data_IF_170672248514
#
_entry.id   IF_170672248514
#
_cell.length_a   1.000
_cell.length_b   1.000
_cell.length_c   1.000
_cell.angle_alpha   90.00
_cell.angle_beta   90.00
_cell.angle_gamma   90.00
#
_symmetry.space_group_name_H-M   'P 1'
#
loop_
_entity.id
_entity.type
_entity.pdbx_description
1 polymer ?
#
# COMPACT_ATOMS: atom_id res chain seq x y z
N UNK A 1 3.95 28.51 7.47
CA UNK A 1 3.15 28.58 5.99
C UNK A 1 2.54 27.85 5.79
N UNK A 2 0.75 28.03 5.60
CA UNK A 2 0.15 27.35 5.46
C UNK A 2 0.55 26.55 4.31
N UNK A 3 0.30 25.15 4.59
CA UNK A 3 0.18 24.02 3.62
C UNK A 3 -1.16 23.22 3.31
N UNK A 4 -1.57 23.61 1.45
CA UNK A 4 -2.35 23.09 1.14
C UNK A 4 -2.15 21.37 0.31
N UNK A 5 -3.34 20.86 -0.02
CA UNK A 5 -3.39 19.63 -0.48
C UNK A 5 -4.39 19.44 -1.14
N UNK A 6 -4.07 19.70 -2.22
CA UNK A 6 -5.55 19.76 -2.90
C UNK A 6 -5.21 18.47 -4.38
N UNK A 7 -5.66 17.62 -4.68
CA UNK A 7 -6.08 16.01 -5.47
C UNK A 7 -7.13 16.23 -5.65
N UNK A 8 -7.20 15.21 -7.50
CA UNK A 8 -8.07 14.99 -7.79
C UNK A 8 -7.81 13.23 -7.69
N UNK A 9 -9.00 12.49 -6.35
CA UNK A 9 -8.43 10.92 -6.73
C UNK A 9 -9.05 10.19 -7.58
N UNK A 10 -10.84 10.62 -8.41
CA UNK A 10 -11.39 10.27 -9.46
C UNK A 10 -12.11 11.11 -10.34
N UNK A 11 -11.40 10.85 -11.71
CA UNK A 11 -10.54 9.82 -12.20
C UNK A 11 -9.18 10.23 -11.90
N UNK A 12 -8.99 8.56 -11.73
CA UNK A 12 -6.76 9.10 -10.81
C UNK A 12 -6.00 9.32 -12.56
N UNK A 13 -5.02 9.91 -12.38
CA UNK A 13 -3.96 10.04 -13.03
C UNK A 13 -4.34 8.99 -14.21
N UNK A 14 -4.16 9.05 -15.49
CA UNK A 14 -3.91 8.21 -16.61
C UNK A 14 -4.96 6.76 -16.01
N UNK A 15 -6.18 7.34 -15.55
CA UNK A 15 -7.40 6.49 -15.42
C UNK A 15 -8.39 6.46 -16.41
N UNK A 16 -8.98 5.15 -16.64
CA UNK A 16 -9.78 4.80 -17.29
C UNK A 16 -11.21 4.64 -16.93
N UNK A 17 -12.19 5.71 -17.25
CA UNK A 17 -13.84 5.60 -16.69
C UNK A 17 -14.59 5.71 -18.13
N UNK A 18 -15.88 5.10 -17.91
CA UNK A 18 -17.41 5.69 -18.27
C UNK A 18 -18.10 6.31 -18.10
N UNK A 19 -18.86 6.68 -18.35
CA UNK A 19 -20.15 7.45 -17.66
C UNK A 19 -21.79 6.98 -17.34
N UNK A 20 -22.40 8.01 -16.31
CA UNK A 20 -21.63 8.66 -16.07
C UNK A 20 -20.83 8.22 -14.97
N UNK A 21 -19.99 9.31 -14.00
CA UNK A 21 -18.98 9.40 -12.86
C UNK A 21 -19.39 10.30 -12.59
N UNK A 22 -18.54 10.26 -11.16
CA UNK A 22 -18.26 11.81 -10.23
C UNK A 22 -17.43 12.06 -10.02
N UNK A 23 -16.66 13.33 -10.08
CA UNK A 23 -15.16 13.66 -9.54
C UNK A 23 -15.06 13.71 -8.32
N UNK A 24 -14.02 12.88 -7.36
CA UNK A 24 -13.81 13.14 -6.57
C UNK A 24 -12.21 13.56 -6.03
N UNK A 25 -12.12 14.32 -5.16
CA UNK A 25 -10.90 15.44 -4.81
C UNK A 25 -10.58 15.26 -3.25
N UNK A 26 -9.43 14.88 -2.80
CA UNK A 26 -9.14 15.55 -0.92
C UNK A 26 -8.76 16.95 -1.65
N UNK A 27 -8.82 17.54 -0.55
CA UNK A 27 -9.20 18.75 -0.14
C UNK A 27 -8.30 18.64 1.23
N UNK A 28 -7.27 19.16 1.80
CA UNK A 28 -6.73 19.57 3.40
C UNK A 28 -6.15 20.72 3.35
N UNK A 29 -6.20 21.37 4.07
CA UNK A 29 -5.92 22.85 5.11
C UNK A 29 -4.80 22.59 6.04
N UNK A 30 -3.76 23.01 6.05
CA UNK A 30 -3.13 23.45 7.06
C UNK A 30 -2.69 24.56 8.09
N UNK A 31 -3.51 24.96 9.18
CA UNK A 31 -3.38 26.73 9.99
C UNK A 31 -1.96 26.54 10.63
N UNK A 32 -1.64 27.44 10.40
CA UNK A 32 -0.48 28.27 11.26
C UNK A 32 -0.83 29.26 11.98
N UNK A 33 -1.27 28.83 13.71
CA UNK A 33 -1.16 29.86 14.44
C UNK A 33 -1.93 31.02 14.31
N UNK A 34 -2.85 31.58 12.94
CA UNK A 34 -3.43 32.64 12.82
C UNK A 34 -5.11 32.67 12.12
N UNK A 35 -5.80 32.72 12.36
CA UNK A 35 -7.19 32.63 11.95
C UNK A 35 -7.52 32.64 11.00
N UNK A 36 -8.86 32.76 9.93
CA UNK A 36 -9.51 32.44 8.71
C UNK A 36 -9.04 32.52 7.42
N UNK A 37 -8.31 31.64 6.82
CA UNK A 37 -7.95 30.70 6.02
C UNK A 37 -8.56 30.46 5.05
N UNK A 38 -9.63 29.60 5.49
CA UNK A 38 -11.18 28.66 4.96
C UNK A 38 -12.37 29.36 4.47
N UNK A 39 -12.72 30.27 5.23
CA UNK A 39 -14.04 31.54 5.28
C UNK A 39 -13.62 32.07 4.33
N UNK A 40 -15.36 31.85 3.37
CA UNK A 40 -15.72 32.17 2.22
C UNK A 40 -14.40 31.50 0.70
N UNK A 41 -13.86 30.25 0.81
CA UNK A 41 -13.47 29.53 -0.06
C UNK A 41 -14.22 28.72 -0.21
N UNK A 42 -14.15 28.54 -1.88
CA UNK A 42 -14.50 27.68 -2.83
C UNK A 42 -13.49 26.47 -3.57
N UNK A 43 -14.36 25.23 -3.40
CA UNK A 43 -13.15 24.58 -4.24
C UNK A 43 -13.67 24.40 -5.62
N UNK A 44 -13.17 24.56 -6.66
CA UNK A 44 -13.62 24.59 -8.18
C UNK A 44 -13.09 23.51 -8.88
N UNK A 45 -13.52 22.92 -9.95
CA UNK A 45 -12.88 21.66 -10.93
C UNK A 45 -13.06 22.81 -12.11
N UNK A 46 -11.70 22.08 -12.70
CA UNK A 46 -11.30 22.67 -14.33
C UNK A 46 -11.25 21.15 -15.29
N UNK A 47 -11.66 21.32 -16.19
CA UNK A 47 -11.34 20.01 -17.24
C UNK A 47 -11.12 20.38 -18.22
N UNK A 48 -10.00 19.78 -19.32
CA UNK A 48 -9.97 20.41 -20.83
C UNK A 48 -9.83 22.49 -20.47
N UNK A 49 -9.08 22.73 -19.52
CA UNK A 49 -8.84 23.78 -19.28
C UNK A 49 -10.72 25.60 -19.18
N UNK A 50 -11.67 24.08 -18.80
CA UNK A 50 -13.08 25.14 -18.55
C UNK A 50 -13.01 24.60 -17.26
N UNK A 51 -13.53 26.02 -16.65
CA UNK A 51 -14.16 25.96 -15.10
C UNK A 51 -15.53 25.48 -15.35
N UNK A 52 -15.77 24.42 -14.58
CA UNK A 52 -17.02 23.91 -14.78
C UNK A 52 -17.90 24.09 -13.72
N UNK A 53 -17.48 23.99 -12.41
CA UNK A 53 -18.31 23.52 -11.02
C UNK A 53 -17.12 24.01 -9.74
N UNK A 54 -18.33 24.50 -8.69
CA UNK A 54 -17.18 24.79 -7.43
C UNK A 54 -18.02 24.78 -6.29
N UNK A 55 -17.40 24.19 -5.63
CA UNK A 55 -18.62 23.74 -4.20
C UNK A 55 -17.55 24.25 -2.66
N UNK A 56 -18.89 24.87 -1.93
CA UNK A 56 -18.16 26.00 -1.14
C UNK A 56 -17.27 24.51 -0.23
N UNK A 57 -15.98 25.13 0.52
CA UNK A 57 -15.89 24.54 1.69
C UNK A 57 -16.54 24.95 2.86
N UNK A 58 -17.17 23.72 3.95
CA UNK A 58 -17.59 24.27 5.09
C UNK A 58 -17.03 24.66 6.15
N UNK A 59 -17.48 25.85 6.25
CA UNK A 59 -17.12 26.60 7.60
C UNK A 59 -16.88 25.86 9.02
N UNK A 60 -15.86 25.27 9.71
CA UNK A 60 -15.71 25.12 11.20
C UNK A 60 -15.40 25.71 12.08
N UNK A 61 -16.03 25.62 13.10
CA UNK A 61 -16.00 26.86 14.20
C UNK A 61 -14.59 26.64 15.37
N UNK A 62 -14.00 25.60 15.21
CA UNK A 62 -12.66 25.35 15.61
C UNK A 62 -11.27 25.26 14.92
N UNK A 63 -10.64 26.46 15.62
CA UNK A 63 -9.46 26.76 14.76
C UNK A 63 -8.12 26.56 14.97
N UNK A 64 -8.14 25.33 14.91
CA UNK A 64 -6.91 23.94 15.54
C UNK A 64 -7.15 22.87 14.78
N UNK A 65 -8.17 22.25 13.46
CA UNK A 65 -7.98 21.08 13.24
C UNK A 65 -8.28 20.92 11.84
N UNK A 66 -7.18 20.03 11.43
CA UNK A 66 -6.93 19.34 10.22
C UNK A 66 -8.47 19.07 9.13
N UNK A 67 -8.54 19.90 8.15
CA UNK A 67 -9.95 19.76 7.21
C UNK A 67 -9.35 18.86 6.11
N UNK A 68 -9.32 17.51 6.10
CA UNK A 68 -8.93 16.64 5.15
C UNK A 68 -10.81 16.26 4.83
N UNK A 69 -11.04 16.87 3.39
CA UNK A 69 -12.70 16.00 3.33
C UNK A 69 -12.55 15.72 1.86
N UNK A 70 -12.91 14.26 1.42
CA UNK A 70 -13.36 14.04 0.01
C UNK A 70 -14.66 14.92 -0.46
N UNK A 71 -14.21 15.40 -1.46
CA UNK A 71 -15.61 16.35 -2.01
C UNK A 71 -16.27 15.70 -3.10
N UNK A 72 -16.89 15.58 -3.16
CA UNK A 72 -17.74 14.65 -4.41
C UNK A 72 -18.20 15.83 -5.45
N UNK A 73 -17.42 16.05 -6.52
CA UNK A 73 -18.37 16.81 -7.64
C UNK A 73 -19.60 15.90 -8.82
N UNK A 74 -20.52 16.07 -8.47
CA UNK A 74 -21.38 14.84 -10.05
C UNK A 74 -20.92 15.64 -10.84
N UNK A 75 -21.14 14.74 -12.12
CA UNK A 75 -20.60 14.94 -13.51
C UNK A 75 -21.49 16.08 -14.03
N UNK A 76 -19.93 16.35 -14.75
CA UNK A 76 -20.28 17.19 -15.85
C UNK A 76 -21.27 17.13 -17.04
N UNK A 77 -21.91 17.81 -17.66
CA UNK A 77 -22.45 17.82 -18.97
C UNK A 77 -21.69 16.90 -19.79
N UNK A 78 -22.20 15.70 -20.39
CA UNK A 78 -20.83 14.27 -21.11
C UNK A 78 -20.41 14.41 -21.61
N UNK A 79 -19.18 14.58 -20.99
CA UNK A 79 -17.48 14.65 -21.52
C UNK A 79 -17.66 13.61 -22.69
N UNK A 80 -16.65 14.09 -24.09
CA UNK A 80 -16.70 12.96 -24.81
C UNK A 80 -15.90 12.18 -24.44
N UNK A 81 -16.39 11.06 -25.93
CA UNK A 81 -15.16 9.76 -25.78
C UNK A 81 -13.46 10.32 -25.73
N UNK A 82 -12.87 9.70 -25.30
CA UNK A 82 -11.18 10.11 -25.20
C UNK A 82 -10.19 10.77 -23.85
N UNK A 83 -9.46 11.34 -24.55
CA UNK A 83 -7.99 11.24 -22.70
C UNK A 83 -8.88 13.23 -22.66
N UNK A 84 -8.99 12.85 -21.31
CA UNK A 84 -9.88 14.56 -20.99
C UNK A 84 -8.36 14.60 -20.06
N UNK A 85 -8.19 16.32 -19.37
CA UNK A 85 -7.38 16.16 -18.41
C UNK A 85 -8.20 17.26 -16.98
N UNK A 86 -8.67 16.79 -16.00
CA UNK A 86 -8.98 17.28 -14.69
C UNK A 86 -7.61 18.31 -14.01
N UNK A 87 -8.10 19.20 -12.87
CA UNK A 87 -7.93 19.91 -12.09
C UNK A 87 -8.86 20.75 -11.40
N UNK A 88 -8.28 20.12 -9.83
CA UNK A 88 -9.31 21.11 -8.87
C UNK A 88 -8.35 22.77 -8.48
N UNK A 89 -8.88 23.27 -7.98
CA UNK A 89 -7.96 24.87 -7.05
C UNK A 89 -8.97 25.38 -6.57
N UNK A 90 -8.90 26.43 -5.80
CA UNK A 90 -9.02 26.88 -4.15
C UNK A 90 -9.48 29.07 -5.21
N UNK A 91 -10.41 29.02 -4.62
CA UNK A 91 -10.75 30.56 -5.13
C UNK A 91 -11.60 31.38 -3.78
N UNK A 92 -11.25 32.55 -4.09
CA UNK A 92 -12.36 33.27 -2.87
C UNK A 92 -13.52 33.42 -3.47
N UNK A 93 -14.64 33.20 -2.51
CA UNK A 93 -16.47 33.69 -3.07
C UNK A 93 -16.86 34.81 -3.28
N UNK A 94 -16.06 35.83 -3.00
CA UNK A 94 -16.02 37.00 -3.03
C UNK A 94 -14.66 38.08 -4.14
N UNK A 95 -13.67 37.14 -4.55
CA UNK A 95 -13.37 37.73 -5.83
C UNK A 95 -13.12 36.31 -6.74
N UNK A 96 -14.25 36.03 -7.45
CA UNK A 96 -14.07 34.75 -8.61
C UNK A 96 -13.02 35.03 -9.82
N UNK A 97 -12.02 33.94 -9.96
CA UNK A 97 -11.39 33.81 -10.92
C UNK A 97 -9.94 34.12 -10.24
N UNK A 98 -9.47 34.19 -9.22
CA UNK A 98 -8.70 34.00 -8.11
C UNK A 98 -8.00 33.10 -8.10
N UNK A 99 -7.00 32.26 -8.37
CA UNK A 99 -6.80 30.85 -8.30
C UNK A 99 -5.86 30.87 -6.76
N UNK A 100 -5.97 30.37 -5.57
CA UNK A 100 -5.01 30.94 -4.69
C UNK A 100 -4.23 29.31 -4.46
N UNK A 101 -4.81 28.90 -5.09
CA UNK A 101 -3.99 27.55 -4.88
C UNK A 101 -4.55 25.97 -5.96
N UNK A 102 -4.01 25.33 -6.51
CA UNK A 102 -4.36 24.33 -7.26
C UNK A 102 -3.62 22.87 -7.36
N UNK A 103 -4.12 21.71 -7.59
CA UNK A 103 -3.74 20.46 -7.83
C UNK A 103 -2.94 20.04 -9.09
N UNK A 104 -1.94 19.40 -8.91
CA UNK A 104 -1.37 18.72 -10.15
C UNK A 104 -2.66 18.35 -11.44
N UNK A 105 -2.27 18.75 -12.56
CA UNK A 105 -2.85 18.31 -13.53
C UNK A 105 -3.24 16.59 -13.89
N UNK A 106 -4.68 16.13 -13.88
CA UNK A 106 -4.84 14.31 -13.47
C UNK A 106 -5.26 14.53 -15.12
N UNK A 107 -4.69 13.57 -15.83
CA UNK A 107 -4.98 12.97 -17.23
C UNK A 107 -5.85 11.78 -17.07
N UNK A 108 -7.16 11.05 -17.56
CA UNK A 108 -7.95 10.51 -17.71
C UNK A 108 -8.66 10.28 -19.37
N UNK A 109 -9.08 8.87 -19.60
CA UNK A 109 -9.62 8.57 -20.50
C UNK A 109 -10.84 8.31 -20.23
N UNK A 110 -12.25 8.98 -21.21
CA UNK A 110 -13.50 8.30 -20.93
C UNK A 110 -13.74 7.24 -22.14
N UNK A 111 -14.20 6.10 -22.20
CA UNK A 111 -14.42 4.98 -23.21
C UNK A 111 -16.24 4.68 -22.76
N UNK A 112 -16.54 4.64 -23.76
CA UNK A 112 -17.78 3.54 -23.99
C UNK A 112 -18.29 2.11 -23.41
N UNK A 113 -18.99 1.95 -23.03
CA UNK A 113 -19.89 0.98 -21.80
C UNK A 113 -18.90 -0.37 -22.79
N UNK A 114 -18.35 -0.73 -23.60
CA UNK A 114 -18.18 -1.78 -24.03
C UNK A 114 -16.60 -1.79 -24.27
N UNK A 115 -15.89 -1.08 -24.07
CA UNK A 115 -14.50 -0.63 -23.97
C UNK A 115 -14.31 -0.96 -22.73
N UNK A 116 -14.94 -0.02 -21.76
CA UNK A 116 -14.71 0.01 -20.03
C UNK A 116 -15.14 -1.76 -19.77
N UNK A 117 -16.47 -2.27 -20.61
CA UNK A 117 -16.75 -3.56 -20.09
C UNK A 117 -15.31 -4.72 -20.53
N UNK A 118 -13.95 -4.40 -21.30
CA UNK A 118 -13.24 -4.96 -22.18
C UNK A 118 -12.36 -4.23 -20.73
N UNK A 119 -12.36 -3.10 -20.80
CA UNK A 119 -10.82 -2.98 -19.38
C UNK A 119 -11.57 -4.00 -17.93
N UNK A 120 -12.68 -3.99 -17.65
CA UNK A 120 -12.91 -4.58 -16.16
C UNK A 120 -12.96 -5.93 -16.20
N UNK A 121 -12.83 -6.44 -17.55
CA UNK A 121 -12.75 -7.90 -17.68
C UNK A 121 -11.41 -8.33 -17.30
N UNK A 122 -10.28 -7.53 -17.81
CA UNK A 122 -8.86 -8.09 -16.96
C UNK A 122 -8.81 -8.22 -15.90
N UNK A 123 -9.28 -6.62 -14.93
CA UNK A 123 -9.11 -7.12 -13.21
C UNK A 123 -9.98 -8.59 -12.98
N UNK A 124 -11.29 -8.99 -13.96
CA UNK A 124 -12.10 -9.63 -13.34
C UNK A 124 -11.53 -11.26 -13.91
N UNK A 125 -10.35 -11.50 -15.17
CA UNK A 125 -9.91 -12.22 -15.44
C UNK A 125 -8.62 -12.71 -14.27
N UNK A 126 -8.14 -11.63 -13.74
CA UNK A 126 -6.51 -11.26 -12.90
C UNK A 126 -7.55 -12.47 -11.46
N UNK A 127 -8.97 -11.78 -10.92
CA UNK A 127 -9.79 -12.23 -10.37
C UNK A 127 -10.00 -13.41 -9.76
N UNK A 128 -10.72 -13.91 -11.15
CA UNK A 128 -10.78 -15.77 -11.52
C UNK A 128 -9.12 -16.63 -10.83
N UNK A 129 -8.44 -15.92 -11.51
CA UNK A 129 -7.25 -16.67 -11.67
C UNK A 129 -6.45 -17.01 -9.84
N UNK A 130 -6.87 -15.91 -9.40
CA UNK A 130 -6.39 -15.57 -8.16
C UNK A 130 -6.92 -16.15 -7.04
N UNK A 131 -8.59 -16.50 -7.35
CA UNK A 131 -9.76 -17.69 -6.44
C UNK A 131 -9.11 -18.97 -6.90
N UNK A 132 -8.58 -19.45 -8.56
CA UNK A 132 -8.06 -21.15 -8.89
C UNK A 132 -6.71 -21.14 -7.77
N UNK A 133 -5.79 -20.08 -7.59
CA UNK A 133 -4.64 -20.11 -7.13
C UNK A 133 -5.16 -20.37 -5.28
N UNK A 134 -6.09 -19.59 -4.52
CA UNK A 134 -6.66 -19.84 -3.55
C UNK A 134 -7.00 -21.35 -3.54
N UNK A 135 -8.37 -22.08 -4.01
CA UNK A 135 -8.07 -23.45 -4.21
C UNK A 135 -7.20 -24.11 -4.15
N UNK A 136 -6.31 -23.95 -5.34
CA UNK A 136 -4.94 -25.04 -5.27
C UNK A 136 -4.39 -24.67 -3.91
N UNK A 137 -4.29 -23.59 -2.92
CA UNK A 137 -3.93 -23.78 -1.79
C UNK A 137 -4.63 -24.51 -0.75
N UNK A 138 -5.79 -24.90 -0.52
CA UNK A 138 -6.54 -24.77 0.26
C UNK A 138 -6.47 -26.67 0.12
N UNK A 139 -6.32 -27.16 -1.17
CA UNK A 139 -6.32 -28.39 -1.65
C UNK A 139 -4.76 -28.97 -0.81
N UNK A 140 -3.95 -28.51 -1.28
CA UNK A 140 -2.67 -28.64 -0.40
C UNK A 140 -2.19 -28.52 1.13
N UNK A 141 -3.06 -27.29 1.66
CA UNK A 141 -3.68 -27.85 3.24
C UNK A 141 -4.16 -28.81 3.95
N UNK A 142 -5.01 -29.41 3.14
CA UNK A 142 -5.64 -30.58 3.41
C UNK A 142 -5.36 -31.53 2.84
N UNK A 143 -4.09 -31.85 1.92
CA UNK A 143 -3.14 -33.42 2.00
C UNK A 143 -1.96 -32.34 2.03
N UNK A 144 -1.31 -33.32 2.82
CA UNK A 144 -0.01 -33.03 3.52
C UNK A 144 0.96 -33.83 2.45
N UNK A 145 0.72 -34.84 1.86
CA UNK A 145 1.22 -35.66 0.98
C UNK A 145 1.62 -34.88 -0.64
N UNK A 146 0.71 -34.52 -0.67
CA UNK A 146 0.51 -33.84 -2.05
C UNK A 146 1.44 -32.53 -2.25
N UNK A 147 2.64 -33.01 -2.31
CA UNK A 147 3.98 -32.31 -2.61
C UNK A 147 4.26 -32.81 -4.31
N UNK A 148 4.57 -31.66 -4.98
CA UNK A 148 4.71 -32.01 -6.74
C UNK A 148 3.95 -32.69 -7.29
N UNK A 149 2.58 -31.96 -7.90
CA UNK A 149 2.52 -32.10 -9.40
C UNK A 149 1.85 -30.56 -9.64
N UNK A 150 2.91 -29.95 -9.91
CA UNK A 150 2.70 -28.51 -10.89
C UNK A 150 1.19 -28.72 -11.81
N UNK A 151 0.61 -27.84 -11.07
CA UNK A 151 -0.30 -27.61 -12.01
C UNK A 151 0.36 -26.73 -13.07
N UNK A 152 0.25 -27.14 -13.87
CA UNK A 152 0.37 -26.76 -15.78
C UNK A 152 -0.26 -26.03 -16.16
N UNK A 153 -0.76 -24.96 -15.94
CA UNK A 153 -1.97 -23.86 -16.57
C UNK A 153 -1.36 -22.24 -16.58
N UNK A 154 -1.07 -21.86 -17.85
CA UNK A 154 -0.66 -20.27 -18.25
C UNK A 154 0.59 -20.19 -18.26
N UNK A 155 1.70 -20.48 -18.39
CA UNK A 155 2.72 -19.77 -18.90
C UNK A 155 3.26 -18.38 -18.23
N UNK A 156 3.88 -18.32 -16.98
CA UNK A 156 3.81 -16.88 -16.02
C UNK A 156 5.34 -17.18 -15.46
N UNK A 157 6.17 -16.49 -16.68
CA UNK A 157 6.91 -15.33 -16.32
C UNK A 157 8.02 -15.86 -15.31
N UNK A 158 9.12 -16.14 -15.24
CA UNK A 158 10.06 -16.06 -14.12
C UNK A 158 10.42 -14.46 -13.65
N UNK A 159 9.32 -14.38 -12.71
CA UNK A 159 9.84 -13.53 -12.07
C UNK A 159 11.01 -13.30 -10.62
N UNK A 160 11.29 -11.89 -10.70
CA UNK A 160 12.07 -11.83 -9.87
C UNK A 160 11.79 -11.37 -8.72
N UNK A 161 10.81 -10.84 -8.22
CA UNK A 161 10.20 -10.63 -7.44
C UNK A 161 8.63 -10.28 -7.22
N UNK A 162 8.17 -10.35 -6.00
CA UNK A 162 6.87 -10.23 -5.82
C UNK A 162 6.58 -9.77 -4.57
N UNK A 163 6.09 -8.85 -4.45
CA UNK A 163 5.88 -7.77 -3.53
C UNK A 163 4.27 -7.45 -2.89
N UNK A 164 4.26 -8.06 -1.46
CA UNK A 164 3.10 -7.83 -0.51
C UNK A 164 3.06 -6.77 0.08
N UNK A 165 2.12 -6.11 -0.15
CA UNK A 165 1.89 -4.77 0.57
C UNK A 165 0.85 -5.15 1.81
N UNK A 166 1.28 -4.80 3.26
CA UNK A 166 0.51 -5.36 4.53
C UNK A 166 -0.34 -3.91 4.25
N UNK A 167 -1.93 -3.80 4.32
CA UNK A 167 -2.75 -2.65 4.81
C UNK A 167 -4.03 -3.44 5.46
N UNK A 168 -4.89 -2.15 5.48
CA UNK A 168 -6.08 -2.36 6.29
C UNK A 168 -6.96 -2.56 5.28
N UNK A 169 -7.83 -3.39 4.82
CA UNK A 169 -9.23 -3.46 4.07
C UNK A 169 -10.29 -1.89 4.39
N UNK A 170 -10.26 -1.71 4.98
CA UNK A 170 -11.16 -0.69 5.61
C UNK A 170 -10.30 0.76 5.79
N UNK A 171 -9.40 0.57 6.32
CA UNK A 171 -8.71 2.47 6.48
C UNK A 171 -7.75 2.45 5.71
N UNK A 172 -6.95 1.46 5.02
CA UNK A 172 -5.73 1.89 4.35
C UNK A 172 -6.00 2.08 2.15
N UNK A 173 -7.28 2.53 2.08
CA UNK A 173 -7.48 2.74 0.22
C UNK A 173 -6.73 3.90 0.35
N UNK A 174 -6.46 5.19 0.97
CA UNK A 174 -6.18 6.32 0.87
C UNK A 174 -4.90 5.71 0.37
N UNK A 175 -4.18 4.70 1.36
CA UNK A 175 -2.70 4.71 1.18
C UNK A 175 -2.23 3.81 -0.12
N UNK A 176 -3.21 3.06 -0.31
CA UNK A 176 -3.17 1.68 -1.75
C UNK A 176 -3.38 2.44 -2.66
N UNK A 177 -4.30 3.54 -3.13
CA UNK A 177 -3.97 4.54 -3.89
C UNK A 177 -3.03 5.37 -4.32
N UNK A 178 -2.50 5.55 -3.39
CA UNK A 178 -1.51 7.06 -3.13
C UNK A 178 -0.18 5.94 -3.63
N UNK A 179 -0.23 4.46 -3.24
CA UNK A 179 1.04 3.63 -3.77
C UNK A 179 0.51 2.82 -5.61
N UNK A 180 -0.46 2.92 -5.94
CA UNK A 180 -1.35 3.04 -7.31
C UNK A 180 -0.90 3.99 -8.20
N UNK A 181 -1.03 5.40 -7.80
CA UNK A 181 -0.06 5.95 -8.27
C UNK A 181 0.94 6.79 -8.04
N UNK A 182 1.52 5.81 -7.63
CA UNK A 182 3.25 6.10 -7.91
C UNK A 182 3.80 4.84 -7.97
N UNK A 183 4.90 4.63 -7.25
CA UNK A 183 5.95 3.29 -7.12
C UNK A 183 5.33 2.73 -7.66
N UNK A 184 4.19 1.85 -7.69
CA UNK A 184 3.47 0.75 -7.82
C UNK A 184 2.18 0.92 -8.81
N UNK A 185 2.34 2.14 -9.82
CA UNK A 185 1.95 2.05 -11.01
C UNK A 185 2.14 1.24 -12.15
N UNK A 186 1.06 0.57 -12.92
CA UNK A 186 1.16 -0.33 -13.83
C UNK A 186 2.73 -0.03 -15.03
N UNK A 187 2.78 1.49 -15.02
CA UNK A 187 3.62 1.85 -16.09
C UNK A 187 5.04 1.70 -15.08
N UNK A 188 5.66 1.99 -14.34
CA UNK A 188 6.25 1.96 -13.15
C UNK A 188 7.22 0.58 -12.86
N UNK A 189 6.05 -0.26 -12.84
CA UNK A 189 6.42 -1.60 -12.25
C UNK A 189 7.25 -2.23 -13.25
N UNK A 190 8.59 -3.04 -13.16
CA UNK A 190 9.06 -4.15 -14.11
C UNK A 190 8.47 -5.17 -14.55
N UNK A 191 8.53 -5.75 -15.82
CA UNK A 191 7.93 -6.63 -16.11
C UNK A 191 8.03 -8.14 -15.82
N UNK A 192 9.06 -8.24 -14.55
CA UNK A 192 9.81 -9.26 -13.62
C UNK A 192 9.27 -9.08 -12.55
N UNK A 193 8.40 -8.25 -11.93
CA UNK A 193 7.86 -7.39 -10.56
C UNK A 193 6.19 -7.95 -10.82
N UNK A 194 5.77 -8.06 -9.49
CA UNK A 194 4.52 -8.47 -9.31
C UNK A 194 4.18 -7.85 -7.64
N UNK A 195 3.11 -7.11 -7.83
CA UNK A 195 2.62 -6.62 -6.27
C UNK A 195 1.21 -6.51 -6.11
N UNK A 196 0.84 -7.13 -4.78
CA UNK A 196 -0.42 -7.03 -4.34
C UNK A 196 -0.47 -6.44 -3.17
N UNK A 197 -2.36 -5.94 -3.13
CA UNK A 197 -2.31 -5.29 -1.38
C UNK A 197 -2.61 -6.83 -0.51
N UNK A 198 -2.04 -6.71 0.67
CA UNK A 198 -2.96 -7.85 1.98
C UNK A 198 -3.42 -7.54 2.55
N UNK A 199 -5.07 -7.43 2.14
CA UNK A 199 -6.10 -7.09 2.90
C UNK A 199 -6.25 -7.91 4.10
N UNK A 200 -6.40 -9.25 4.04
CA UNK A 200 -7.11 -10.31 4.40
C UNK A 200 -8.78 -10.18 4.48
N UNK A 201 -9.75 -11.12 5.06
CA UNK A 201 -10.65 -11.17 5.25
C UNK A 201 -11.26 -9.81 6.27
N UNK A 202 -11.93 -8.98 6.51
CA UNK A 202 -12.84 -8.59 7.59
C UNK A 202 -14.11 -9.42 8.10
N UNK A 203 -13.48 -9.72 9.28
CA UNK A 203 -14.69 -10.13 9.95
C UNK A 203 -16.21 -10.01 10.84
N UNK A 204 -17.19 -10.39 10.08
CA UNK A 204 -18.66 -9.50 10.35
C UNK A 204 -18.78 -9.06 11.77
N UNK A 205 -18.03 -9.68 12.60
CA UNK A 205 -19.11 -9.59 14.22
C UNK A 205 -17.67 -8.06 14.48
N UNK A 206 -16.99 -7.80 13.80
CA UNK A 206 -16.30 -6.27 13.96
C UNK A 206 -16.82 -5.69 13.45
N UNK A 207 -18.22 -5.54 12.79
CA UNK A 207 -19.19 -4.66 11.71
C UNK A 207 -20.15 -4.48 12.94
N UNK A 208 -20.19 -3.75 14.15
CA UNK A 208 -21.62 -3.75 14.98
C UNK A 208 -22.27 -3.88 14.37
N UNK A 209 -22.26 -2.49 12.77
CA UNK A 209 -23.97 -2.87 12.23
C UNK A 209 -23.88 -3.79 10.68
N UNK A 210 -24.86 -4.43 10.89
CA UNK A 210 -24.67 -5.07 9.46
C UNK A 210 -24.87 -4.53 8.29
N UNK A 211 -25.35 -3.50 8.03
CA UNK A 211 -25.14 -2.32 7.24
C UNK A 211 -24.03 -1.78 6.28
N UNK A 212 -23.16 -1.19 7.90
CA UNK A 212 -21.66 -0.90 7.00
C UNK A 212 -21.17 -2.23 7.03
N UNK A 213 -21.43 -3.61 7.28
CA UNK A 213 -20.68 -4.59 6.77
C UNK A 213 -20.32 -4.97 5.19
N UNK A 214 -21.75 -4.69 5.17
CA UNK A 214 -22.19 -4.89 3.40
C UNK A 214 -21.85 -3.57 2.55
N UNK A 215 -21.94 -2.82 3.47
CA UNK A 215 -21.35 -1.77 2.07
C UNK A 215 -20.20 -1.73 2.18
N UNK A 216 -19.27 -2.12 3.26
CA UNK A 216 -17.67 -2.19 3.19
C UNK A 216 -17.22 -3.10 2.07
N UNK A 217 -18.25 -4.66 2.21
CA UNK A 217 -17.91 -5.64 1.20
C UNK A 217 -18.05 -5.85 -0.07
N UNK A 218 -19.22 -4.60 -0.37
CA UNK A 218 -19.26 -4.01 -2.01
C UNK A 218 -18.54 -3.17 -2.16
N UNK A 219 -17.74 -1.89 -1.54
CA UNK A 219 -16.91 -1.13 -1.81
C UNK A 219 -15.23 -1.95 -1.85
N UNK A 220 -15.08 -3.33 -0.88
CA UNK A 220 -13.59 -3.76 -1.66
C UNK A 220 -14.37 -4.88 -2.41
N UNK A 221 -15.27 -5.12 -2.73
CA UNK A 221 -15.61 -5.79 -4.36
C UNK A 221 -15.37 -4.94 -5.25
N UNK A 222 -16.00 -4.05 -5.33
CA UNK A 222 -15.46 -3.10 -6.59
C UNK A 222 -14.43 -2.45 -6.54
N UNK A 223 -13.64 -2.61 -5.70
CA UNK A 223 -12.17 -1.75 -5.52
C UNK A 223 -11.46 -3.03 -6.37
N UNK A 224 -11.64 -4.71 -5.82
CA UNK A 224 -11.23 -5.53 -6.57
C UNK A 224 -11.02 -6.07 -7.77
N UNK A 225 -12.88 -5.15 -8.61
CA UNK A 225 -13.03 -5.61 -9.71
C UNK A 225 -12.34 -4.37 -10.19
N UNK A 226 -11.67 -3.67 -10.06
CA UNK A 226 -11.15 -2.76 -10.56
C UNK A 226 -9.77 -2.69 -10.87
N UNK A 227 -9.08 -2.63 -10.07
CA UNK A 227 -7.38 -3.11 -9.62
C UNK A 227 -7.19 -4.63 -9.83
N UNK A 228 -8.00 -5.51 -9.39
CA UNK A 228 -7.47 -6.79 -9.42
C UNK A 228 -6.13 -7.18 -8.51
N UNK A 229 -5.56 -5.96 -7.77
CA UNK A 229 -3.75 -6.00 -6.67
C UNK A 229 -4.47 -6.58 -5.18
N UNK A 230 -5.90 -6.45 -4.55
CA UNK A 230 -6.11 -6.64 -3.73
C UNK A 230 -6.73 -7.99 -3.34
N UNK A 231 -5.46 -9.03 -2.70
CA UNK A 231 -5.82 -9.95 -1.99
C UNK A 231 -6.95 -10.04 -0.40
N UNK A 232 -7.81 -10.55 -0.06
CA UNK A 232 -8.68 -10.74 0.82
C UNK A 232 -9.13 -12.51 1.38
N UNK A 233 -9.74 -12.61 0.71
CA UNK A 233 -10.74 -13.99 1.03
C UNK A 233 -9.33 -14.99 0.10
N UNK A 234 -8.60 -14.52 -0.48
CA UNK A 234 -7.14 -15.90 -0.72
C UNK A 234 -6.35 -15.75 0.00
N UNK A 235 -6.58 -14.96 0.78
CA UNK A 235 -4.96 -15.24 1.82
C UNK A 235 -5.81 -15.88 3.07
N UNK A 236 -5.77 -17.83 3.12
CA UNK A 236 -6.53 -18.50 3.64
C UNK A 236 -5.79 -18.28 4.87
N UNK A 237 -6.56 -18.52 5.84
CA UNK A 237 -6.70 -18.11 7.53
C UNK A 237 -6.44 -16.77 7.94
N UNK A 238 -6.65 -15.99 7.21
CA UNK A 238 -5.93 -14.87 7.98
C UNK A 238 -7.66 -13.59 7.82
N UNK A 239 -7.35 -13.19 9.21
CA UNK A 239 -8.42 -11.67 9.30
C UNK A 239 -7.88 -10.67 9.46
N UNK A 240 -8.20 -9.78 9.11
CA UNK A 240 -7.58 -8.13 9.38
C UNK A 240 -7.87 -7.66 10.21
N UNK A 241 -6.53 -8.05 11.06
CA UNK A 241 -6.03 -7.03 12.38
C UNK A 241 -4.90 -7.18 12.78
N UNK A 242 -4.52 -6.17 13.90
CA UNK A 242 -3.03 -6.31 14.06
C UNK A 242 -2.54 -7.63 14.44
N UNK A 243 -3.47 -7.74 15.56
CA UNK A 243 -3.06 -9.57 16.07
C UNK A 243 -2.89 -10.43 14.83
N UNK A 244 -3.53 -9.95 14.07
CA UNK A 244 -3.59 -11.59 12.82
C UNK A 244 -2.08 -10.51 11.60
N UNK A 245 -1.24 -9.88 11.89
CA UNK A 245 -0.01 -10.14 10.82
C UNK A 245 0.56 -11.01 10.76
N UNK A 246 1.16 -11.81 11.73
CA UNK A 246 2.10 -13.43 11.55
C UNK A 246 0.79 -14.05 10.27
N UNK A 247 -0.32 -14.29 10.63
CA UNK A 247 -1.03 -15.06 9.55
C UNK A 247 -1.24 -14.04 8.27
N UNK A 248 -1.62 -12.66 8.15
CA UNK A 248 -1.34 -12.26 7.03
C UNK A 248 -0.06 -12.20 5.93
N UNK A 249 1.41 -12.15 6.78
CA UNK A 249 2.34 -12.42 6.38
C UNK A 249 2.62 -14.07 5.30
N UNK A 250 2.12 -14.79 6.68
CA UNK A 250 2.25 -16.31 6.19
C UNK A 250 1.53 -16.82 5.24
N UNK A 251 0.27 -16.33 4.87
CA UNK A 251 -0.77 -16.51 4.50
C UNK A 251 -0.34 -15.68 2.46
N UNK A 252 0.47 -15.03 2.93
CA UNK A 252 0.75 -14.26 1.80
C UNK A 252 2.01 -15.18 0.96
N UNK A 253 2.95 -15.54 1.55
CA UNK A 253 3.73 -16.64 1.37
C UNK A 253 3.39 -18.11 0.89
N UNK A 254 2.32 -18.29 1.56
CA UNK A 254 1.88 -19.45 1.19
C UNK A 254 1.00 -19.47 -0.14
N UNK A 255 0.19 -17.90 -0.73
CA UNK A 255 0.14 -17.89 -2.03
C UNK A 255 0.86 -17.41 -3.19
N UNK A 256 1.94 -16.38 -2.99
CA UNK A 256 2.81 -16.22 -3.76
C UNK A 256 3.86 -17.56 -4.57
N UNK A 257 4.26 -18.48 -3.17
CA UNK A 257 4.87 -19.73 -3.41
C UNK A 257 4.14 -20.61 -4.47
N UNK A 258 2.86 -20.70 -4.31
CA UNK A 258 1.71 -21.78 -5.02
C UNK A 258 1.43 -20.61 -6.54
N UNK A 259 1.10 -19.48 -6.61
CA UNK A 259 0.91 -18.65 -7.20
C UNK A 259 2.07 -18.57 -8.53
N UNK A 260 3.32 -18.31 -8.13
CA UNK A 260 4.61 -18.23 -8.63
C UNK A 260 5.58 -19.36 -8.51
N UNK A 261 5.25 -20.45 -9.14
CA UNK A 261 6.54 -21.30 -8.34
C UNK A 261 7.86 -21.04 -8.69
N UNK A 262 8.35 -20.37 -10.11
CA UNK A 262 9.72 -20.19 -10.38
C UNK A 262 10.20 -18.56 -9.70
N UNK A 263 9.06 -17.80 -8.77
CA UNK A 263 9.67 -16.77 -8.58
C UNK A 263 11.08 -16.40 -7.40
N UNK A 264 12.08 -15.58 -7.57
CA UNK A 264 13.25 -15.50 -6.91
C UNK A 264 13.42 -15.37 -5.66
N UNK A 265 12.70 -13.98 -5.55
CA UNK A 265 12.22 -13.39 -4.00
C UNK A 265 10.91 -12.51 -3.71
N UNK A 266 10.51 -12.16 -2.72
CA UNK A 266 9.34 -12.09 -1.92
C UNK A 266 9.98 -10.60 -1.08
N UNK A 267 9.22 -9.80 -1.36
CA UNK A 267 9.29 -8.83 -0.88
C UNK A 267 8.05 -8.45 0.61
N UNK A 268 7.56 -8.49 1.84
CA UNK A 268 6.86 -7.74 2.55
C UNK A 268 7.14 -6.54 2.76
N UNK A 269 6.05 -5.26 2.50
CA UNK A 269 6.34 -4.29 3.13
C UNK A 269 4.60 -3.60 3.62
N UNK A 270 5.20 -2.70 4.67
CA UNK A 270 3.84 -1.65 4.86
C UNK A 270 2.72 -0.89 3.83
N UNK A 271 2.18 -0.70 4.16
CA UNK A 271 1.21 0.47 3.02
C UNK A 271 1.90 1.80 3.02
N UNK A 272 2.93 2.18 3.95
CA UNK A 272 3.34 3.53 4.46
C UNK A 272 4.58 3.25 4.18
N UNK A 273 5.00 3.06 3.14
CA UNK A 273 6.17 3.02 2.41
C UNK A 273 6.85 3.88 1.19
N UNK A 274 7.56 4.84 0.68
CA UNK A 274 7.72 4.66 -0.84
C UNK A 274 8.99 3.76 -1.26
N UNK A 275 8.77 3.19 -2.50
CA UNK A 275 9.74 2.17 -2.41
C UNK A 275 10.68 2.27 -4.19
N UNK A 276 11.86 2.35 -4.05
CA UNK A 276 12.30 2.64 -5.33
C UNK A 276 12.43 1.30 -6.35
N UNK A 277 11.30 0.84 -6.94
CA UNK A 277 11.48 -0.57 -7.35
C UNK A 277 12.60 -0.84 -8.11
N UNK A 278 12.73 -0.11 -9.66
CA UNK A 278 13.94 -0.09 -10.67
C UNK A 278 15.06 -0.27 -9.28
N UNK A 279 15.69 0.49 -8.15
CA UNK A 279 16.68 0.09 -7.57
C UNK A 279 16.38 -1.27 -7.07
N UNK A 280 15.74 -1.46 -6.31
CA UNK A 280 15.82 -3.39 -5.51
C UNK A 280 15.78 -4.40 -6.58
N UNK A 281 15.02 -4.07 -7.54
CA UNK A 281 15.38 -4.74 -8.91
C UNK A 281 17.11 -5.29 -9.19
N UNK A 282 17.15 -4.05 -9.31
CA UNK A 282 18.96 -3.79 -9.70
C UNK A 282 20.13 -4.28 -8.76
N UNK A 283 19.72 -4.61 -6.95
CA UNK A 283 19.96 -5.05 -6.18
C UNK A 283 20.04 -6.19 -5.96
N UNK A 284 18.73 -6.88 -6.13
CA UNK A 284 18.34 -8.06 -6.23
C UNK A 284 18.82 -9.25 -7.37
N UNK A 285 19.01 -8.54 -8.59
CA UNK A 285 19.60 -9.30 -9.50
C UNK A 285 20.81 -10.22 -9.88
N UNK A 286 21.97 -9.48 -8.96
CA UNK A 286 23.04 -10.19 -8.86
C UNK A 286 23.40 -11.08 -7.52
N UNK A 287 21.73 -11.13 -6.70
CA UNK A 287 22.01 -12.29 -5.75
C UNK A 287 21.30 -13.72 -5.86
N UNK A 288 22.00 -14.37 -5.34
CA UNK A 288 21.63 -15.55 -4.93
C UNK A 288 20.50 -15.55 -4.28
N UNK A 289 19.19 -16.27 -5.48
CA UNK A 289 18.17 -16.13 -4.88
C UNK A 289 17.37 -17.63 -3.48
N UNK A 290 18.61 -17.73 -2.71
CA UNK A 290 18.80 -18.74 -2.26
C UNK A 290 19.08 -18.11 -0.61
N UNK A 291 18.37 -19.16 0.19
CA UNK A 291 18.95 -18.85 1.88
C UNK A 291 19.26 -17.26 2.25
N UNK A 292 18.03 -16.76 1.70
CA UNK A 292 18.20 -14.86 1.72
C UNK A 292 17.53 -14.18 2.62
N UNK A 293 18.11 -13.57 3.52
CA UNK A 293 16.77 -12.49 4.63
C UNK A 293 17.44 -11.50 4.51
N UNK A 294 16.85 -9.91 4.41
CA UNK A 294 16.97 -8.89 4.54
C UNK A 294 16.44 -7.83 4.73
N UNK A 295 16.55 -6.77 5.07
CA UNK A 295 15.80 -5.59 5.26
C UNK A 295 16.54 -4.69 6.26
N UNK A 296 16.09 -3.71 6.60
CA UNK A 296 16.47 -2.77 8.05
C UNK A 296 16.97 -3.42 9.02
N UNK A 297 17.70 -3.71 9.48
CA UNK A 297 18.38 -4.53 11.22
C UNK A 297 18.72 -3.55 12.07
N UNK A 298 17.79 -3.35 13.08
CA UNK A 298 18.28 -2.46 14.19
C UNK A 298 19.29 -2.58 14.70
N UNK A 299 19.77 -3.68 15.10
CA UNK A 299 21.13 -4.38 15.50
C UNK A 299 22.26 -3.85 15.40
N UNK A 300 22.45 -3.98 13.70
CA UNK A 300 23.66 -3.42 12.62
C UNK A 300 23.68 -1.93 12.82
N UNK A 301 22.15 -1.44 12.73
CA UNK A 301 21.89 0.34 12.82
C UNK A 301 22.28 0.62 13.90
N UNK A 302 22.41 0.34 14.91
CA UNK A 302 21.75 1.18 15.83
C UNK A 302 23.22 0.53 17.15
N UNK A 303 23.73 -0.36 16.77
CA UNK A 303 24.46 -1.43 17.54
C UNK A 303 24.03 -1.49 19.45
N UNK A 304 22.58 -2.06 19.35
CA UNK A 304 21.93 -2.77 20.69
C UNK A 304 20.76 -3.55 19.91
N UNK A 305 20.78 -4.30 21.21
CA UNK A 305 19.17 -5.27 20.92
C UNK A 305 18.28 -4.68 20.85
N UNK A 306 17.01 -5.19 21.52
CA UNK A 306 15.74 -5.19 20.84
C UNK A 306 15.04 -6.11 22.81
N UNK A 307 14.31 -5.46 23.59
CA UNK A 307 13.81 -6.47 24.39
C UNK A 307 12.71 -6.21 24.37
N UNK A 308 12.37 -7.61 24.55
CA UNK A 308 10.88 -7.97 24.60
C UNK A 308 9.76 -7.12 25.30
N UNK A 309 8.80 -6.40 24.86
CA UNK A 309 8.09 -5.80 25.77
C UNK A 309 6.78 -6.76 26.15
N UNK A 310 7.17 -6.24 27.94
CA UNK A 310 6.61 -7.02 28.61
C UNK A 310 4.90 -6.45 29.44
N UNK A 311 4.71 -5.18 28.81
CA UNK A 311 3.63 -4.67 29.46
C UNK A 311 2.53 -5.30 28.52
N UNK A 312 1.66 -5.72 29.11
CA UNK A 312 0.21 -6.19 27.98
C UNK A 312 -0.40 -5.25 27.64
N UNK A 313 -0.21 -3.85 28.10
CA UNK A 313 -1.36 -2.55 27.24
C UNK A 313 -0.23 -2.22 26.10
N UNK A 314 0.95 -2.88 25.99
CA UNK A 314 1.94 -2.20 24.56
C UNK A 314 1.36 -3.15 23.56
N UNK A 315 1.15 -2.38 22.42
CA UNK A 315 0.88 -2.91 21.04
C UNK A 315 2.05 -4.19 20.92
N UNK A 316 3.02 -4.32 21.44
CA UNK A 316 4.38 -4.80 21.28
C UNK A 316 4.34 -5.69 22.18
N UNK A 317 3.32 -6.33 23.33
CA UNK A 317 3.57 -7.02 24.10
C UNK A 317 3.92 -8.83 23.69
N UNK A 318 5.02 -9.16 24.23
CA UNK A 318 5.39 -10.75 23.98
C UNK A 318 5.48 -10.98 25.35
N UNK A 319 4.85 -11.91 25.64
CA UNK A 319 4.79 -12.49 27.19
C UNK A 319 5.78 -13.60 27.41
N UNK A 320 6.34 -14.02 28.26
CA UNK A 320 7.41 -14.75 28.79
C UNK A 320 6.88 -16.04 28.56
N UNK A 321 5.55 -16.37 28.49
CA UNK A 321 5.31 -17.35 28.21
C UNK A 321 5.54 -18.33 26.70
N UNK A 322 5.47 -17.14 25.32
CA UNK A 322 5.69 -17.23 24.32
C UNK A 322 7.05 -17.21 24.29
N UNK A 323 7.43 -15.76 24.93
CA UNK A 323 8.80 -16.02 24.67
C UNK A 323 10.13 -15.58 25.62
N UNK A 324 10.57 -16.48 26.62
CA UNK A 324 11.38 -17.06 27.71
C UNK A 324 12.40 -15.82 27.08
N UNK A 325 13.16 -15.67 26.41
CA UNK A 325 14.35 -15.01 26.42
C UNK A 325 14.32 -13.87 26.68
N UNK A 326 15.21 -12.90 27.13
CA UNK A 326 15.58 -11.28 27.50
C UNK A 326 15.58 -10.50 26.07
N UNK A 327 15.96 -10.71 25.43
CA UNK A 327 16.54 -10.04 24.33
C UNK A 327 15.70 -10.99 23.26
N UNK A 328 15.19 -10.20 22.19
CA UNK A 328 15.34 -10.61 20.75
C UNK A 328 16.36 -10.56 19.64
N UNK A 329 16.02 -11.91 19.22
CA UNK A 329 17.13 -12.04 18.26
C UNK A 329 17.52 -10.94 17.04
N UNK A 330 18.34 -10.63 15.95
CA UNK A 330 18.61 -9.87 15.28
C UNK A 330 17.63 -10.49 14.08
N UNK A 331 16.64 -8.85 13.59
CA UNK A 331 15.72 -9.22 12.50
C UNK A 331 16.17 -8.06 11.84
N UNK A 332 15.08 -8.39 10.51
CA UNK A 332 14.68 -7.31 9.34
C UNK A 332 13.20 -6.70 10.34
N UNK A 333 13.47 -5.42 10.95
CA UNK A 333 12.21 -4.89 11.41
C UNK A 333 11.47 -4.10 10.21
N UNK A 334 9.89 -4.50 10.57
CA UNK A 334 8.85 -3.60 10.51
C UNK A 334 7.99 -3.76 8.94
N UNK A 335 8.89 -2.64 7.97
CA UNK A 335 8.22 -2.01 6.65
C UNK A 335 8.77 -2.40 5.83
N UNK A 336 9.72 -3.12 5.59
CA UNK A 336 10.26 -3.58 4.19
C UNK A 336 11.75 -5.09 4.32
N UNK A 337 10.99 -6.05 4.74
CA UNK A 337 11.61 -7.30 4.89
C UNK A 337 11.47 -8.05 3.08
N UNK A 338 12.87 -8.83 3.20
CA UNK A 338 13.06 -9.25 1.64
C UNK A 338 13.62 -10.95 2.18
N UNK A 339 12.97 -12.07 1.19
CA UNK A 339 12.95 -13.24 1.59
C UNK A 339 13.33 -13.95 0.08
N UNK A 340 13.91 -15.09 0.05
CA UNK A 340 14.55 -16.11 -1.26
C UNK A 340 13.15 -16.78 -0.90
N UNK A 341 12.42 -17.26 -2.29
CA UNK A 341 11.68 -17.97 -2.41
C UNK A 341 11.59 -19.16 -1.19
N UNK A 342 12.72 -19.83 -1.48
CA UNK A 342 13.12 -21.37 -0.47
C UNK A 342 12.81 -20.74 1.03
N UNK A 343 13.14 -19.66 1.47
CA UNK A 343 12.24 -19.14 2.60
C UNK A 343 11.18 -18.92 3.15
N UNK A 344 10.66 -18.46 1.93
CA UNK A 344 8.93 -18.44 2.01
C UNK A 344 8.96 -19.42 2.05
N UNK A 345 8.92 -20.60 1.31
CA UNK A 345 8.69 -21.95 1.21
C UNK A 345 8.34 -22.71 2.79
N UNK A 346 9.65 -22.78 3.04
CA UNK A 346 10.03 -23.31 4.39
C UNK A 346 9.14 -22.26 5.84
N UNK A 347 8.70 -21.56 5.84
CA UNK A 347 7.95 -20.44 6.61
C UNK A 347 6.28 -21.03 6.17
N UNK A 348 5.87 -21.23 5.11
CA UNK A 348 4.83 -21.51 4.67
C UNK A 348 4.63 -23.13 5.52
N UNK A 349 5.67 -24.12 4.92
CA UNK A 349 5.22 -25.58 5.36
C UNK A 349 5.65 -25.26 7.21
N UNK A 350 6.18 -24.84 7.81
CA UNK A 350 6.18 -24.60 9.42
C UNK A 350 5.47 -23.55 9.77
N UNK A 351 4.35 -22.83 9.23
CA UNK A 351 3.89 -21.74 9.60
C UNK A 351 3.16 -21.71 10.91
N UNK A 352 2.61 -23.34 11.51
CA UNK A 352 2.34 -23.67 12.62
C UNK A 352 3.13 -23.34 13.67
N UNK A 353 4.51 -23.52 13.89
CA UNK A 353 5.05 -23.50 14.38
C UNK A 353 5.70 -22.03 14.74
N UNK A 354 5.28 -21.37 15.81
CA UNK A 354 5.55 -19.75 16.42
C UNK A 354 3.96 -19.10 16.49
N UNK A 355 3.31 -19.99 15.94
CA UNK A 355 1.63 -19.05 15.70
C UNK A 355 1.78 -18.18 17.19
N UNK A 356 1.89 -18.84 18.60
CA UNK A 356 2.14 -17.73 19.73
C UNK A 356 2.41 -16.25 19.59
N UNK A 357 3.12 -15.78 18.67
CA UNK A 357 4.36 -14.15 18.37
C UNK A 357 2.65 -13.62 17.74
N UNK A 358 1.37 -13.85 17.12
CA UNK A 358 0.66 -13.76 16.64
C UNK A 358 0.67 -11.91 16.00
N UNK A 359 0.76 -10.94 16.42
CA UNK A 359 1.25 -9.58 16.26
C UNK A 359 2.70 -8.89 15.93
N UNK A 360 3.84 -9.97 16.11
CA UNK A 360 4.96 -9.46 15.38
C UNK A 360 5.53 -10.11 14.72
N UNK A 361 5.21 -9.59 13.12
CA UNK A 361 5.45 -10.85 11.91
C UNK A 361 6.67 -10.59 11.78
N UNK A 362 7.88 -9.80 12.13
CA UNK A 362 9.12 -9.75 12.10
C UNK A 362 9.80 -10.58 12.58
N UNK A 363 9.41 -10.36 13.70
CA UNK A 363 10.00 -11.32 15.17
C UNK A 363 9.73 -12.92 14.63
N UNK A 364 8.59 -13.34 14.19
CA UNK A 364 8.17 -14.55 13.86
C UNK A 364 8.95 -14.94 12.73
N UNK A 365 8.85 -14.02 11.20
CA UNK A 365 10.06 -14.28 9.90
C UNK A 365 11.35 -14.38 10.92
N UNK A 366 11.97 -13.81 11.86
CA UNK A 366 13.54 -13.86 12.04
C UNK A 366 13.44 -15.40 12.65
N UNK A 367 12.51 -15.49 13.47
CA UNK A 367 12.81 -17.25 14.09
C UNK A 367 12.62 -18.16 13.21
N UNK A 368 11.90 -18.22 12.57
CA UNK A 368 11.69 -19.05 11.25
C UNK A 368 13.40 -19.28 10.53
N UNK A 369 13.77 -17.76 10.27
CA UNK A 369 15.19 -17.77 9.51
C UNK A 369 16.35 -18.35 10.22
N UNK A 370 15.69 -18.47 11.85
CA UNK A 370 17.34 -18.79 12.45
C UNK A 370 16.90 -20.12 13.01
N UNK A 371 15.72 -21.05 13.17
CA UNK A 371 15.65 -22.19 13.01
C UNK A 371 16.39 -23.01 11.74
N UNK A 372 17.04 -22.58 10.57
CA UNK A 372 17.34 -22.99 9.29
C UNK A 372 18.92 -22.11 9.65
N UNK A 373 19.21 -21.50 10.32
CA UNK A 373 20.72 -20.54 10.37
C UNK A 373 20.67 -19.79 9.35
N UNK A 374 19.83 -19.16 8.94
CA UNK A 374 20.11 -17.35 8.27
C UNK A 374 19.54 -16.58 9.21
N UNK A 375 20.56 -15.59 9.21
CA UNK A 375 20.88 -14.36 9.48
C UNK A 375 20.05 -13.26 8.72
N UNK A 376 19.39 -12.24 8.99
CA UNK A 376 19.14 -11.03 8.44
C UNK A 376 20.44 -9.83 8.24
N UNK A 377 20.47 -9.81 6.88
CA UNK A 377 21.68 -8.91 6.41
C UNK A 377 20.50 -7.10 6.43
N UNK A 378 21.41 -6.48 6.35
CA UNK A 378 21.34 -5.21 6.87
C UNK A 378 21.60 -4.60 5.88
N UNK A 379 20.58 -3.80 5.22
CA UNK A 379 20.41 -2.96 3.52
C UNK A 379 20.14 -1.74 4.37
N UNK A 380 20.92 -0.77 4.40
CA UNK A 380 21.09 0.52 4.61
C UNK A 380 20.60 1.62 3.83
N UNK A 381 20.17 1.17 2.76
CA UNK A 381 19.42 1.76 1.78
C UNK A 381 18.08 1.87 2.27
N UNK A 382 17.69 0.96 3.08
CA UNK A 382 16.34 0.94 3.78
C UNK A 382 16.20 2.01 4.95
N UNK A 383 15.11 2.41 5.38
CA UNK A 383 15.30 3.67 6.43
C UNK A 383 13.72 3.93 6.73
N UNK A 384 13.46 3.99 7.73
CA UNK A 384 11.98 4.28 8.35
C UNK A 384 12.51 5.95 9.28
N UNK A 385 11.35 6.84 8.99
CA UNK A 385 11.59 8.22 9.32
C UNK A 385 11.33 8.49 11.01
N UNK A 386 10.89 7.63 11.54
CA UNK A 386 11.04 7.71 13.23
C UNK A 386 12.69 7.40 13.74
N UNK A 387 12.93 6.87 12.55
CA UNK A 387 14.68 6.12 13.07
C UNK A 387 15.68 7.27 12.45
N UNK A 388 15.67 8.12 11.32
CA UNK A 388 16.27 8.97 10.78
C UNK A 388 15.73 9.62 9.99
N UNK A 389 16.06 11.07 9.57
CA UNK A 389 15.70 12.00 8.22
C UNK A 389 15.93 11.67 7.52
N UNK A 390 15.64 12.01 6.26
CA UNK A 390 15.73 11.53 4.84
C UNK A 390 16.20 13.06 4.40
N UNK A 391 17.28 12.15 3.94
CA UNK A 391 18.79 12.94 3.39
C UNK A 391 19.33 12.29 2.32
N UNK A 392 18.91 11.01 1.69
CA UNK A 392 19.78 10.53 1.54
C UNK A 392 18.85 10.33 0.00
N UNK A 393 19.80 10.32 -1.21
CA UNK A 393 19.22 9.96 -2.22
C UNK A 393 19.21 8.79 -3.16
N UNK A 394 20.06 7.82 -2.49
CA UNK A 394 20.29 6.52 -2.48
C UNK A 394 19.39 5.76 -2.09
N UNK A 395 18.39 5.84 -1.33
CA UNK A 395 17.49 5.16 -0.86
C UNK A 395 16.83 4.46 -1.77
N UNK A 396 16.40 3.56 -1.25
CA UNK A 396 15.76 2.21 -1.85
C UNK A 396 14.38 1.82 -1.63
N UNK A 397 13.91 1.92 0.33
CA UNK A 397 13.27 2.22 0.61
C UNK A 397 12.83 3.30 1.64
N UNK A 398 12.16 4.26 2.16
CA UNK A 398 11.57 4.92 2.91
C UNK A 398 10.41 4.71 3.39
N UNK A 399 9.79 4.53 4.89
CA UNK A 399 9.03 4.19 5.39
C UNK A 399 8.10 5.23 6.69
N UNK A 400 7.18 4.83 7.30
CA UNK A 400 6.46 5.65 8.29
C UNK A 400 6.17 6.78 7.29
N UNK A 401 5.70 6.70 5.88
CA UNK A 401 4.91 7.56 5.21
C UNK A 401 3.57 8.68 5.43
N UNK A 402 3.02 9.27 5.37
CA UNK A 402 1.88 10.15 4.85
C UNK A 402 1.60 9.65 3.33
N UNK A 403 0.38 9.34 3.28
CA UNK A 403 -0.22 9.40 1.60
C UNK A 403 0.31 10.63 0.61
N UNK A 404 0.42 11.80 1.24
CA UNK A 404 1.19 13.01 0.42
C UNK A 404 2.75 12.57 -0.06
N UNK A 405 3.41 12.22 1.36
CA UNK A 405 4.25 12.24 1.19
C UNK A 405 4.92 10.77 0.03
N UNK A 406 4.18 9.80 -0.05
CA UNK A 406 4.72 9.20 -1.08
C UNK A 406 4.62 9.46 -2.65
N UNK A 407 3.85 10.49 -2.66
CA UNK A 407 3.68 11.62 -3.90
C UNK A 407 4.13 12.08 -3.84
N UNK A 408 4.65 13.24 -3.08
CA UNK A 408 6.16 14.41 -3.23
C UNK A 408 7.43 13.54 -3.76
N UNK A 409 7.66 12.20 -3.14
CA UNK A 409 8.37 11.69 -3.59
C UNK A 409 8.97 11.30 -4.99
N UNK A 410 7.55 10.66 -5.31
CA UNK A 410 7.28 10.23 -6.48
C UNK A 410 7.48 11.49 -7.72
N UNK A 411 7.46 12.56 -6.73
CA UNK A 411 6.95 14.04 -7.95
C UNK A 411 8.25 14.22 -8.23
N UNK A 412 9.16 13.98 -6.66
CA UNK A 412 10.56 15.00 -6.97
C UNK A 412 11.59 14.20 -8.89
N UNK A 413 10.86 12.21 -8.34
CA UNK A 413 11.63 11.55 -8.68
C UNK A 413 11.34 11.85 -10.49
N UNK A 414 10.21 11.80 -10.74
CA UNK A 414 9.12 12.10 -12.10
C UNK A 414 9.89 13.69 -12.44
N UNK A 415 10.53 14.45 -11.99
CA UNK A 415 11.29 15.64 -12.39
C UNK A 415 12.48 16.01 -12.33
N UNK A 416 13.31 14.81 -12.57
CA UNK A 416 14.63 14.61 -11.88
C UNK A 416 15.49 15.16 -10.07
N UNK A 417 14.17 15.76 -9.66
CA UNK A 417 14.89 16.03 -7.87
C UNK A 417 15.36 15.10 -6.80
N UNK A 418 16.26 15.23 -6.35
CA UNK A 418 16.60 14.49 -4.79
C UNK A 418 15.72 14.10 -4.71
N UNK A 419 15.64 12.71 -3.92
CA UNK A 419 14.57 11.48 -3.44
C UNK A 419 13.95 12.90 -2.09
N UNK A 420 15.09 13.27 -1.75
CA UNK A 420 14.20 13.89 0.08
C UNK A 420 13.78 15.29 -0.53
N UNK A 421 14.30 15.80 -1.65
CA UNK A 421 13.74 17.37 -2.04
C UNK A 421 12.64 17.68 -1.33
N UNK A 422 12.50 18.62 -0.58
CA UNK A 422 11.15 19.23 0.39
C UNK A 422 10.77 18.62 1.44
N UNK A 423 11.65 17.29 2.33
CA UNK A 423 11.24 17.29 3.52
C UNK A 423 11.53 17.98 4.60
N UNK A 424 9.96 17.82 5.35
CA UNK A 424 10.13 17.84 6.34
C UNK A 424 8.74 16.94 7.01
N UNK A 425 10.19 16.77 7.98
CA UNK A 425 9.71 15.38 9.11
C UNK A 425 7.92 15.27 9.72
N UNK A 426 7.22 16.79 10.56
CA UNK A 426 5.89 16.84 10.43
C UNK A 426 5.02 16.59 9.12
N UNK A 427 5.51 16.55 8.39
CA UNK A 427 4.86 16.54 6.82
C UNK A 427 4.43 15.29 6.19
N UNK A 428 5.68 14.58 6.28
CA UNK A 428 6.29 13.01 5.48
C UNK A 428 5.97 12.10 6.25
N UNK A 429 5.65 12.54 7.77
CA UNK A 429 5.31 11.02 9.14
C UNK A 429 3.86 11.04 8.91
N UNK A 430 3.43 9.60 9.09
CA UNK A 430 2.35 8.77 8.99
C UNK A 430 1.31 9.70 9.77
#
# INVERSE_FOLDING_TARGET
>A
RDSWVLRVLYPGNEGVTTQPFTFRFVASVYQGHSGGLTTGLVACLEVDGRRLRCVPLPEEENHSVKVARELVMPSVDELSLGRHTARVYFERHKVPGQRIHESPQTTFTIVNDSTFAQFTQEPQRTNRWMAGVAEEQRRRLQDPNLHSNAVSAASKDDLLLVIGVKTSVQKGFPMRQAIRETWASKSTLPADVRMFFLGCRVADDRLADPERARVLNEAVDVEKSVYGDLLTRELIGCEDSYNGLVDKVTAFFAFATVAFPNLSFLMVADDDIYLHVERLVQRLRPRTPQRFYAGQVWEEQFQRHIIPKRDPSSQYYLPKAAYPLEVLPAFAYGPHVILSADCARYITANRQDFAVLASLDDVAVALWMLAIQIHPQHLSEFQNLRDSACVDDTLVSLADLSASAIHAIHGNLLIGRPFCHGYAFSEWIK
#
